data_IF_829649840733
#
_entry.id   IF_829649840733
#
_cell.length_a   1.000
_cell.length_b   1.000
_cell.length_c   1.000
_cell.angle_alpha   90.00
_cell.angle_beta   90.00
_cell.angle_gamma   90.00
#
_symmetry.space_group_name_H-M   'P 1'
#
loop_
_entity.id
_entity.type
_entity.pdbx_description
1 polymer ?
#
# COMPACT_ATOMS: atom_id res chain seq x y z
N UNK A 1 11.38 6.23 17.78
CA UNK A 1 10.64 6.31 15.58
C UNK A 1 8.71 5.96 15.28
N UNK A 2 8.43 6.57 14.85
CA UNK A 2 6.97 6.87 14.22
C UNK A 2 6.47 5.31 14.08
N UNK A 3 7.46 4.10 13.22
CA UNK A 3 6.77 3.16 13.04
C UNK A 3 6.51 3.12 11.47
N UNK A 4 6.41 4.00 10.67
CA UNK A 4 5.99 4.05 8.85
C UNK A 4 6.86 4.65 8.33
N UNK A 5 7.20 4.28 7.03
CA UNK A 5 7.99 4.81 6.30
C UNK A 5 6.85 5.83 5.30
N UNK A 6 7.45 7.27 4.83
CA UNK A 6 6.72 7.97 3.68
C UNK A 6 7.56 7.92 2.41
N UNK A 7 6.85 8.34 1.69
CA UNK A 7 7.11 8.98 0.33
C UNK A 7 6.69 9.78 -0.99
N UNK A 8 6.39 10.43 -1.64
CA UNK A 8 6.16 11.56 -2.45
C UNK A 8 6.52 12.68 -1.79
N UNK A 9 6.55 14.29 -2.30
CA UNK A 9 6.86 15.48 -2.23
C UNK A 9 6.93 16.30 -3.83
N UNK A 10 7.54 17.30 -3.62
CA UNK A 10 7.21 18.28 -4.92
C UNK A 10 8.72 17.87 -6.25
N UNK A 11 9.57 17.05 -5.04
CA UNK A 11 11.02 16.98 -6.28
C UNK A 11 10.71 15.28 -5.74
N UNK A 12 10.26 14.05 -5.54
CA UNK A 12 10.19 13.19 -5.33
C UNK A 12 8.31 12.65 -5.90
N UNK A 13 7.80 12.93 -6.88
CA UNK A 13 6.53 12.39 -6.78
C UNK A 13 6.19 11.09 -6.64
N UNK A 14 5.59 11.00 -6.09
CA UNK A 14 4.93 9.30 -5.64
C UNK A 14 3.86 9.03 -6.71
N UNK A 15 3.17 9.64 -6.98
CA UNK A 15 1.86 9.40 -8.22
C UNK A 15 2.28 10.67 -8.68
N UNK A 16 1.84 10.31 -10.31
CA UNK A 16 2.07 11.79 -11.39
C UNK A 16 1.41 12.45 -11.06
N UNK A 17 1.71 13.84 -11.34
CA UNK A 17 1.01 14.93 -11.20
C UNK A 17 0.45 14.90 -9.38
N UNK A 18 1.11 13.78 -8.91
CA UNK A 18 0.89 14.54 -7.21
C UNK A 18 1.81 14.51 -6.33
N UNK A 19 1.71 15.91 -5.88
CA UNK A 19 3.07 16.39 -5.17
C UNK A 19 2.92 15.93 -3.31
N UNK A 20 1.89 15.22 -3.17
CA UNK A 20 1.28 14.64 -1.91
C UNK A 20 2.72 14.24 -0.96
N UNK A 21 2.26 14.12 0.03
CA UNK A 21 3.06 12.46 0.98
C UNK A 21 1.88 11.68 1.09
N UNK A 22 2.82 10.26 1.18
CA UNK A 22 2.14 9.04 1.01
C UNK A 22 2.94 8.27 2.34
N UNK A 23 1.72 7.34 2.97
CA UNK A 23 2.98 6.43 3.70
C UNK A 23 2.88 4.98 2.94
N UNK A 24 4.20 4.84 2.76
CA UNK A 24 4.39 3.44 1.81
C UNK A 24 4.48 2.56 2.20
N UNK A 25 5.13 2.04 3.95
CA UNK A 25 5.21 1.10 4.39
C UNK A 25 4.64 1.54 6.22
N UNK A 26 4.36 0.30 6.70
CA UNK A 26 3.93 0.07 8.37
C UNK A 26 4.78 -0.98 8.56
N UNK A 27 5.36 -0.41 9.71
CA UNK A 27 6.62 -1.52 10.18
C UNK A 27 5.79 -2.19 12.08
N UNK A 28 6.01 -3.63 11.17
CA UNK A 28 4.92 -4.75 12.23
C UNK A 28 5.63 -4.05 13.67
N UNK A 29 5.04 -4.11 14.27
CA UNK A 29 5.01 -4.10 16.11
C UNK A 29 5.73 -2.51 16.29
N UNK A 30 5.67 -1.83 15.21
CA UNK A 30 6.25 -0.19 15.44
C UNK A 30 4.96 0.57 16.44
N UNK A 31 5.28 1.77 16.42
CA UNK A 31 4.42 2.96 16.77
C UNK A 31 3.29 3.08 16.20
N UNK A 32 2.99 3.16 14.69
CA UNK A 32 2.03 3.09 14.14
C UNK A 32 0.92 2.19 13.84
N UNK A 33 1.72 0.79 14.00
CA UNK A 33 1.37 -0.56 13.96
C UNK A 33 0.49 -0.75 14.81
N UNK A 34 0.83 -0.61 16.56
CA UNK A 34 -0.10 -0.25 17.33
C UNK A 34 -1.37 0.33 17.47
N UNK A 35 -0.78 1.78 17.19
CA UNK A 35 -2.08 2.09 16.68
C UNK A 35 -3.02 1.95 16.03
N UNK A 36 -3.01 1.44 14.76
CA UNK A 36 -4.04 0.57 13.85
C UNK A 36 -4.73 1.41 12.98
N UNK A 37 -4.60 2.79 13.33
CA UNK A 37 -5.11 3.49 12.53
C UNK A 37 -4.58 4.35 11.21
N UNK A 38 -3.54 4.38 10.73
CA UNK A 38 -2.83 4.38 9.57
C UNK A 38 -2.59 3.38 8.13
N UNK A 39 -3.25 3.74 7.47
CA UNK A 39 -2.76 2.50 6.54
C UNK A 39 -1.50 2.93 5.24
N UNK A 40 -1.09 1.91 4.83
CA UNK A 40 -0.33 2.11 3.62
C UNK A 40 -1.09 2.58 2.63
N UNK A 41 -0.50 3.95 2.04
CA UNK A 41 -1.11 4.33 0.72
C UNK A 41 -1.78 5.24 1.34
N UNK A 42 -2.13 5.72 2.81
CA UNK A 42 -2.74 6.84 3.17
C UNK A 42 -2.08 8.11 2.81
N UNK A 43 -3.11 9.49 2.02
CA UNK A 43 -1.89 10.58 1.97
C UNK A 43 -2.15 11.17 3.81
N UNK A 44 -1.34 11.60 3.33
CA UNK A 44 -0.95 12.34 4.87
C UNK A 44 -0.80 14.01 4.52
N UNK A 45 -1.99 15.27 4.93
CA UNK A 45 -1.87 16.17 4.43
C UNK A 45 -1.33 17.74 5.51
N UNK A 46 -1.58 16.79 6.75
CA UNK A 46 -0.91 17.96 7.96
C UNK A 46 -0.18 17.07 9.00
N UNK A 47 0.88 17.47 9.93
CA UNK A 47 1.35 16.70 10.96
C UNK A 47 1.48 18.22 12.05
N UNK A 48 1.05 17.42 12.91
CA UNK A 48 0.92 18.83 14.27
C UNK A 48 0.10 20.00 14.16
N UNK A 49 -1.02 19.91 13.04
CA UNK A 49 -1.35 21.19 12.43
C UNK A 49 -0.76 21.40 11.37
N UNK A 50 0.68 21.51 10.94
CA UNK A 50 1.32 21.79 9.68
C UNK A 50 0.85 20.97 8.49
N UNK A 51 0.48 22.26 7.92
CA UNK A 51 0.25 21.26 6.48
C UNK A 51 1.54 20.93 5.81
N UNK A 52 1.60 19.65 4.95
CA UNK A 52 2.48 19.22 3.82
C UNK A 52 2.40 19.23 2.79
N UNK A 53 1.56 20.23 2.36
CA UNK A 53 1.13 20.21 0.96
C UNK A 53 2.04 20.80 0.27
N UNK A 54 2.59 20.39 -1.30
CA UNK A 54 3.66 21.39 -1.79
C UNK A 54 4.80 21.50 -1.10
N UNK A 55 5.28 20.48 -0.26
CA UNK A 55 6.28 20.21 0.67
C UNK A 55 7.32 19.23 -0.17
N UNK A 56 8.95 19.57 -0.42
CA UNK A 56 9.72 18.70 -0.50
C UNK A 56 10.12 17.53 0.41
N UNK A 57 10.30 16.24 -0.11
CA UNK A 57 10.58 14.93 0.22
C UNK A 57 11.46 15.72 1.71
N UNK A 58 12.61 16.11 1.93
CA UNK A 58 13.36 16.54 2.96
C UNK A 58 12.79 16.82 3.69
N UNK A 59 11.67 17.84 3.89
CA UNK A 59 11.09 19.25 4.61
C UNK A 59 10.23 18.09 5.45
N UNK A 60 9.40 17.23 4.69
CA UNK A 60 8.63 16.63 5.20
C UNK A 60 8.87 15.70 6.27
N UNK A 61 10.14 14.97 5.85
CA UNK A 61 11.15 14.16 6.50
C UNK A 61 11.33 14.50 7.66
N UNK A 62 11.88 16.22 7.59
CA UNK A 62 12.06 17.07 8.84
C UNK A 62 10.79 16.94 9.87
N UNK A 63 9.62 17.60 9.50
CA UNK A 63 8.79 17.67 10.19
C UNK A 63 8.60 16.58 10.81
N UNK A 64 8.36 15.08 10.52
CA UNK A 64 8.14 13.75 10.76
C UNK A 64 9.32 13.66 11.99
N UNK A 65 10.43 14.04 11.82
CA UNK A 65 11.65 13.74 12.70
C UNK A 65 11.50 14.73 14.01
N UNK A 66 11.10 15.81 13.90
CA UNK A 66 10.50 16.85 15.05
C UNK A 66 9.30 16.84 15.59
N UNK A 67 8.74 15.79 15.57
CA UNK A 67 7.44 15.93 15.56
C UNK A 67 6.97 15.60 17.04
N UNK A 68 7.97 15.14 17.61
CA UNK A 68 8.09 14.73 19.16
C UNK A 68 7.32 13.57 19.51
N UNK A 69 6.89 13.25 20.78
CA UNK A 69 6.50 12.07 21.54
C UNK A 69 4.97 11.70 20.83
N UNK A 70 4.26 12.46 20.83
CA UNK A 70 3.09 12.66 20.49
C UNK A 70 2.45 13.80 18.67
N UNK A 71 2.07 12.78 18.15
CA UNK A 71 1.91 13.00 16.72
C UNK A 71 0.56 13.03 16.16
N UNK A 72 -0.27 14.32 15.85
CA UNK A 72 -1.43 14.33 14.99
C UNK A 72 -1.40 14.37 14.02
N UNK A 73 -1.83 13.46 12.92
CA UNK A 73 -2.06 13.10 11.50
C UNK A 73 -3.41 13.63 10.61
N UNK A 74 -3.59 14.23 9.96
CA UNK A 74 -5.12 14.59 9.21
C UNK A 74 -4.32 13.99 8.13
N UNK A 75 -5.57 12.82 7.41
CA UNK A 75 -5.27 11.86 6.85
C UNK A 75 -6.52 12.19 5.51
N UNK A 76 -5.79 11.37 4.43
CA UNK A 76 -7.30 11.33 3.24
C UNK A 76 -6.93 9.85 2.59
N UNK A 77 -7.87 8.82 3.11
CA UNK A 77 -7.79 8.08 2.69
C UNK A 77 -8.38 8.05 1.23
N UNK A 78 -8.15 7.34 0.00
CA UNK A 78 -8.87 6.96 -0.88
C UNK A 78 -9.50 5.67 -0.42
N UNK A 79 -11.17 5.84 -0.69
CA UNK A 79 -11.83 3.91 -0.40
C UNK A 79 -11.24 3.68 -1.86
N UNK A 80 -10.20 3.23 -2.38
CA UNK A 80 -10.34 2.30 -3.18
C UNK A 80 -11.01 0.76 -2.67
N UNK A 81 -11.93 0.64 -3.43
CA UNK A 81 -12.62 -0.60 -3.20
C UNK A 81 -11.31 -1.91 -3.55
N UNK A 82 -11.60 -2.51 -1.95
CA UNK A 82 -10.34 -3.62 -2.33
C UNK A 82 -10.76 -4.70 -3.49
N UNK A 83 -10.77 -4.55 -4.29
CA UNK A 83 -11.01 -5.82 -5.71
C UNK A 83 -9.51 -6.08 -5.86
N UNK A 84 -8.23 -6.44 -4.79
CA UNK A 84 -7.30 -6.99 -5.14
C UNK A 84 -7.03 -8.32 -3.57
N UNK A 85 -6.37 -8.85 -3.45
CA UNK A 85 -6.67 -10.04 -2.65
C UNK A 85 -5.82 -9.33 -1.42
N UNK A 86 -5.66 -8.87 -0.28
CA UNK A 86 -5.01 -8.79 0.79
C UNK A 86 -4.35 -9.97 0.94
N UNK A 87 -3.06 -10.24 0.59
CA UNK A 87 -1.74 -10.92 0.48
C UNK A 87 -1.30 -10.74 2.06
N UNK A 88 -2.57 -10.84 2.90
CA UNK A 88 -1.49 -11.50 4.39
C UNK A 88 -0.66 -12.24 4.14
N UNK A 89 0.89 -11.90 3.85
CA UNK A 89 1.73 -13.24 3.86
C UNK A 89 2.60 -13.36 5.57
N UNK A 90 1.60 -13.97 6.18
CA UNK A 90 2.35 -14.82 7.04
C UNK A 90 2.09 -16.20 7.23
N UNK A 91 3.03 -16.33 7.10
CA UNK A 91 3.19 -18.14 7.69
C UNK A 91 2.56 -19.45 6.81
N UNK A 92 3.02 -20.41 6.31
CA UNK A 92 2.81 -21.81 6.31
C UNK A 92 1.79 -22.20 6.11
N UNK A 93 1.58 -22.70 5.24
CA UNK A 93 0.59 -24.45 4.49
C UNK A 93 -0.94 -24.42 4.24
N UNK A 94 -0.82 -24.80 3.79
CA UNK A 94 -2.03 -25.59 3.24
C UNK A 94 -3.60 -25.48 3.06
N UNK A 95 -3.93 -25.08 1.31
CA UNK A 95 -5.01 -26.20 1.01
C UNK A 95 -6.18 -25.09 0.99
N UNK A 96 -6.42 -24.35 0.18
CA UNK A 96 -7.74 -23.71 -0.15
C UNK A 96 -7.70 -22.88 -1.23
N UNK A 97 -8.44 -23.58 -2.55
CA UNK A 97 -8.62 -22.33 -3.54
C UNK A 97 -9.85 -21.05 -3.52
N UNK A 98 -9.18 -19.70 -4.14
CA UNK A 98 -10.13 -18.84 -4.10
C UNK A 98 -11.16 -19.05 -4.95
N UNK A 99 -12.23 -18.57 -4.14
CA UNK A 99 -13.68 -18.18 -4.41
C UNK A 99 -13.83 -17.60 -5.55
N UNK A 100 -13.26 -16.77 -6.30
CA UNK A 100 -13.19 -15.95 -7.44
C UNK A 100 -13.66 -17.28 -8.83
N UNK A 101 -14.14 -18.29 -9.07
CA UNK A 101 -14.23 -18.60 -10.18
C UNK A 101 -15.92 -18.87 -10.08
N UNK A 102 -16.81 -17.97 -10.48
CA UNK A 102 -18.01 -17.78 -11.67
C UNK A 102 -18.21 -16.69 -11.66
N UNK A 103 -18.02 -16.68 -13.34
CA UNK A 103 -18.99 -15.87 -14.22
C UNK A 103 -18.75 -15.89 -14.93
N UNK A 104 -18.55 -16.83 -16.04
CA UNK A 104 -18.16 -16.96 -17.89
C UNK A 104 -19.68 -16.40 -18.34
N UNK A 105 -20.44 -15.45 -18.95
CA UNK A 105 -20.99 -15.34 -20.30
C UNK A 105 -19.64 -15.26 -21.07
N UNK A 106 -19.31 -16.15 -22.56
CA UNK A 106 -19.40 -15.39 -23.69
C UNK A 106 -18.00 -15.28 -24.11
N UNK A 107 -16.96 -16.48 -24.11
CA UNK A 107 -15.98 -16.39 -25.01
C UNK A 107 -14.82 -16.81 -24.92
N UNK A 108 -15.27 -18.11 -24.80
CA UNK A 108 -14.15 -19.59 -24.83
C UNK A 108 -13.65 -18.89 -26.13
N UNK A 109 -11.94 -19.48 -26.68
CA UNK A 109 -10.84 -20.09 -26.30
C UNK A 109 -9.64 -19.85 -26.77
N UNK A 110 -8.61 -19.49 -26.15
CA UNK A 110 -7.16 -19.89 -26.96
C UNK A 110 -6.26 -19.58 -25.39
N UNK A 111 -6.54 -18.70 -24.24
CA UNK A 111 -5.10 -19.15 -23.67
C UNK A 111 -5.07 -19.75 -22.40
N UNK A 112 -6.25 -20.46 -22.08
CA UNK A 112 -6.04 -21.61 -21.42
C UNK A 112 -5.30 -22.75 -21.51
N UNK A 113 -5.70 -23.50 -22.95
CA UNK A 113 -4.47 -24.82 -23.43
C UNK A 113 -2.90 -24.28 -23.69
N UNK A 114 -2.63 -23.13 -24.18
CA UNK A 114 -1.33 -22.64 -24.16
C UNK A 114 -0.69 -22.87 -22.75
N UNK A 115 -1.23 -22.34 -21.36
CA UNK A 115 -1.11 -22.10 -20.58
C UNK A 115 -1.11 -23.83 -19.40
N UNK A 116 -1.80 -24.68 -19.68
CA UNK A 116 -1.64 -25.71 -19.45
C UNK A 116 -0.86 -26.77 -20.29
N UNK A 117 -0.24 -26.40 -21.49
CA UNK A 117 0.79 -27.14 -22.00
C UNK A 117 2.08 -26.66 -21.65
N UNK A 118 2.17 -25.43 -21.34
CA UNK A 118 3.51 -25.02 -21.12
C UNK A 118 4.19 -24.83 -19.79
N UNK A 119 2.71 -26.08 -18.93
CA UNK A 119 2.96 -26.00 -17.46
C UNK A 119 3.39 -27.46 -17.47
N UNK A 120 3.23 -28.67 -18.28
CA UNK A 120 3.73 -30.03 -18.11
C UNK A 120 4.90 -30.60 -19.01
N UNK A 121 5.45 -29.52 -19.98
CA UNK A 121 6.44 -29.65 -20.68
C UNK A 121 8.10 -29.23 -19.62
N UNK A 122 7.84 -29.03 -18.26
CA UNK A 122 8.85 -29.02 -17.30
C UNK A 122 9.01 -29.88 -16.43
N UNK A 123 7.96 -31.22 -16.05
CA UNK A 123 7.58 -32.14 -15.41
C UNK A 123 8.48 -33.51 -15.95
N UNK A 124 9.25 -33.12 -16.97
CA UNK A 124 10.09 -34.79 -17.22
C UNK A 124 11.81 -34.22 -17.38
#
# INVERSE_FOLDING_TARGET
>A
GLGFNIVGGTDQQYIANDNSIYVSWIKKDGAAYLDGRLQEGDKILAINGKDLKDLRHKDAVELFRNAGYYVSLKIQRRLQPQNGPVGHRGDGESGGLPLAAILVPGLALAATAVWILLRYRQRM
#
